data_IF_819836238700
#
_entry.id   IF_819836238700
#
_cell.length_a   1.000
_cell.length_b   1.000
_cell.length_c   1.000
_cell.angle_alpha   90.00
_cell.angle_beta   90.00
_cell.angle_gamma   90.00
#
_symmetry.space_group_name_H-M   'P 1'
#
loop_
_entity.id
_entity.type
_entity.pdbx_description
1 polymer ?
#
# COMPACT_ATOMS: atom_id res chain seq x y z
N UNK A 1 19.20 23.88 -90.59
CA UNK A 1 18.72 24.23 -90.07
C UNK A 1 18.48 23.69 -88.42
N UNK A 2 19.47 24.78 -87.24
CA UNK A 2 19.52 24.38 -85.88
C UNK A 2 18.38 24.30 -85.12
N UNK A 3 18.10 23.45 -84.39
CA UNK A 3 17.16 23.66 -83.60
C UNK A 3 18.06 23.88 -81.87
N UNK A 4 18.03 24.24 -81.34
CA UNK A 4 18.45 24.79 -79.93
C UNK A 4 17.43 24.05 -79.06
N UNK A 5 17.66 23.05 -78.30
CA UNK A 5 16.76 23.04 -77.39
C UNK A 5 17.72 23.55 -76.23
N UNK A 6 17.00 24.67 -74.95
CA UNK A 6 17.43 25.13 -73.88
C UNK A 6 16.58 23.92 -72.70
N UNK A 7 17.43 23.47 -72.43
CA UNK A 7 17.64 22.79 -70.68
C UNK A 7 17.25 23.61 -69.88
N UNK A 8 15.48 23.64 -69.57
CA UNK A 8 15.53 24.18 -68.04
C UNK A 8 15.91 23.30 -66.76
N UNK A 9 17.32 23.63 -66.11
CA UNK A 9 17.52 23.27 -64.46
C UNK A 9 16.53 23.38 -63.93
N UNK A 10 16.07 22.63 -63.59
CA UNK A 10 14.86 22.49 -62.31
C UNK A 10 15.78 22.49 -60.95
N UNK A 11 16.20 23.13 -60.25
CA UNK A 11 17.03 23.21 -58.92
C UNK A 11 15.94 22.75 -57.88
N UNK A 12 15.43 21.51 -57.43
CA UNK A 12 14.42 20.66 -56.26
C UNK A 12 15.76 21.55 -54.87
N UNK A 13 15.01 22.81 -54.33
CA UNK A 13 14.99 22.54 -53.40
C UNK A 13 14.46 21.93 -52.51
N UNK A 14 15.48 20.58 -51.79
CA UNK A 14 14.28 20.58 -50.57
C UNK A 14 14.36 20.46 -48.87
N UNK A 15 12.77 21.15 -48.92
CA UNK A 15 12.62 21.49 -47.71
C UNK A 15 12.81 20.53 -46.75
N UNK A 16 14.23 20.85 -46.05
CA UNK A 16 13.93 19.63 -45.09
C UNK A 16 13.35 19.91 -43.42
N UNK A 17 11.99 19.56 -43.37
CA UNK A 17 11.21 19.94 -42.40
C UNK A 17 11.98 18.68 -41.38
N UNK A 18 12.38 19.21 -40.44
CA UNK A 18 13.13 18.85 -39.18
C UNK A 18 11.65 18.88 -38.22
N UNK A 19 10.93 18.03 -38.42
CA UNK A 19 10.05 17.72 -36.63
C UNK A 19 10.79 17.53 -35.80
N UNK A 20 11.17 18.49 -34.58
CA UNK A 20 11.51 18.37 -33.69
C UNK A 20 10.03 17.46 -32.82
N UNK A 21 10.45 16.00 -32.71
CA UNK A 21 9.39 15.21 -31.60
C UNK A 21 9.75 15.86 -30.24
N UNK A 22 8.69 16.21 -30.08
CA UNK A 22 9.19 16.56 -28.37
C UNK A 22 8.60 15.06 -27.40
N UNK A 23 9.80 14.36 -27.28
CA UNK A 23 9.70 13.32 -26.16
C UNK A 23 8.56 13.96 -25.52
N UNK A 24 7.80 13.53 -24.48
CA UNK A 24 7.31 13.85 -23.10
C UNK A 24 8.54 13.19 -22.29
N UNK A 25 8.33 13.85 -21.17
CA UNK A 25 9.67 14.08 -20.25
C UNK A 25 8.94 13.29 -19.48
N UNK A 26 9.98 12.43 -19.20
CA UNK A 26 9.60 10.96 -18.26
C UNK A 26 8.98 11.44 -17.41
N UNK A 27 8.19 11.42 -16.71
CA UNK A 27 7.76 11.55 -15.03
C UNK A 27 8.69 11.18 -14.31
N UNK A 28 9.29 12.08 -13.08
CA UNK A 28 10.20 11.82 -12.55
C UNK A 28 9.22 10.62 -11.00
N UNK A 29 9.74 9.39 -11.24
CA UNK A 29 9.75 8.37 -10.18
C UNK A 29 9.11 9.16 -8.36
N UNK A 30 8.12 9.15 -7.76
CA UNK A 30 8.27 10.03 -6.49
C UNK A 30 8.95 9.08 -5.98
N UNK A 31 10.66 9.74 -5.23
CA UNK A 31 11.38 9.33 -4.44
C UNK A 31 10.58 9.37 -2.59
N UNK A 32 10.36 8.44 -2.26
CA UNK A 32 9.33 7.91 -1.33
C UNK A 32 10.74 7.55 0.24
N UNK A 33 10.65 7.98 1.12
CA UNK A 33 11.52 7.92 2.54
C UNK A 33 11.27 6.39 2.71
N UNK A 34 12.47 5.62 3.77
CA UNK A 34 12.38 4.62 3.62
C UNK A 34 11.00 3.90 4.34
N UNK A 35 10.47 4.60 5.10
CA UNK A 35 8.88 4.53 5.39
C UNK A 35 7.43 5.31 4.82
N UNK A 36 7.82 5.00 3.59
CA UNK A 36 7.21 5.50 2.69
C UNK A 36 6.63 7.12 2.96
N UNK A 37 7.90 7.78 3.61
CA UNK A 37 7.31 9.58 3.80
C UNK A 37 7.25 10.04 2.42
N UNK A 38 5.99 10.65 2.56
CA UNK A 38 5.19 11.59 1.61
C UNK A 38 4.28 10.52 0.37
N UNK A 39 4.37 9.23 1.04
CA UNK A 39 3.25 8.80 0.41
C UNK A 39 1.51 8.66 1.11
N UNK A 40 0.94 8.81 -0.05
CA UNK A 40 -0.28 9.36 0.50
C UNK A 40 -1.45 8.41 0.64
N UNK A 41 -1.70 7.53 2.24
CA UNK A 41 -2.32 7.13 2.21
C UNK A 41 -3.99 7.23 2.17
N UNK A 42 -4.90 6.51 1.69
CA UNK A 42 -6.07 6.57 1.14
C UNK A 42 -6.89 7.15 2.74
N UNK A 43 -7.08 6.97 3.94
CA UNK A 43 -7.24 7.22 5.26
C UNK A 43 -6.33 7.37 6.19
N UNK A 44 -5.95 7.88 7.14
CA UNK A 44 -5.42 8.63 8.15
C UNK A 44 -4.52 7.77 8.56
N UNK A 45 -3.26 7.76 8.29
CA UNK A 45 -2.32 7.40 9.20
C UNK A 45 -1.94 7.10 10.14
N UNK A 46 -1.90 6.26 11.25
CA UNK A 46 -1.23 6.66 12.92
C UNK A 46 -0.46 5.52 12.71
N UNK A 47 -0.05 5.56 14.08
CA UNK A 47 0.89 4.59 14.84
C UNK A 47 0.84 4.16 15.87
N UNK A 48 1.68 2.89 15.78
CA UNK A 48 1.47 2.13 17.61
C UNK A 48 3.18 1.47 17.42
N UNK A 49 3.59 2.42 18.52
CA UNK A 49 4.82 2.50 18.88
C UNK A 49 4.79 1.47 20.16
N UNK A 50 5.47 0.34 20.22
CA UNK A 50 5.60 -1.14 21.18
C UNK A 50 7.45 -1.18 20.72
N UNK A 51 7.78 -2.44 22.18
CA UNK A 51 9.36 -3.12 21.85
C UNK A 51 8.90 -4.89 21.44
N UNK A 52 9.55 -5.27 20.44
CA UNK A 52 9.90 -6.50 19.88
C UNK A 52 10.88 -6.23 19.68
N UNK A 53 11.39 -8.26 20.36
CA UNK A 53 13.01 -8.40 20.19
C UNK A 53 14.06 -7.54 20.27
N UNK A 54 13.58 -6.70 21.60
CA UNK A 54 14.31 -5.86 22.61
C UNK A 54 14.48 -4.69 21.80
N UNK A 55 14.09 -4.53 20.53
CA UNK A 55 13.87 -3.27 19.51
C UNK A 55 12.96 -2.31 19.51
N UNK A 56 13.03 -1.00 19.68
CA UNK A 56 11.79 -0.02 19.66
C UNK A 56 11.15 0.43 17.77
N UNK A 57 9.81 -0.25 18.15
CA UNK A 57 9.13 -0.46 16.82
C UNK A 57 8.09 0.45 16.33
N UNK A 58 7.63 1.09 15.20
CA UNK A 58 6.27 1.64 14.98
C UNK A 58 5.91 0.97 14.11
N UNK A 59 4.61 0.57 14.24
CA UNK A 59 3.56 -0.29 13.11
C UNK A 59 2.25 1.01 12.97
N UNK A 60 2.27 1.06 10.98
CA UNK A 60 1.64 1.96 10.76
C UNK A 60 0.31 1.28 10.21
N UNK A 61 -0.63 2.00 10.95
CA UNK A 61 -1.64 1.40 10.39
C UNK A 61 -3.03 2.64 10.21
N UNK A 62 -4.05 2.06 8.93
CA UNK A 62 -5.55 2.80 9.25
C UNK A 62 -6.67 2.42 10.22
N UNK A 63 -7.15 3.57 10.27
CA UNK A 63 -8.74 2.82 11.80
C UNK A 63 -9.24 3.99 10.99
N UNK A 64 -10.45 3.09 10.15
CA UNK A 64 -11.54 3.92 9.79
C UNK A 64 -12.64 3.09 10.43
N UNK A 65 -13.55 4.75 11.00
CA UNK A 65 -15.03 4.00 11.87
C UNK A 65 -15.83 3.90 10.51
N UNK A 66 -16.95 3.34 11.10
CA UNK A 66 -18.44 3.06 10.11
C UNK A 66 -19.00 4.63 9.65
N UNK A 67 -19.17 4.14 7.85
CA UNK A 67 -20.13 5.27 7.99
C UNK A 67 -21.14 5.22 7.91
N UNK A 68 -22.04 5.33 9.20
CA UNK A 68 -23.13 5.85 9.29
C UNK A 68 -23.35 4.37 10.92
N UNK A 69 -24.74 3.96 10.34
CA UNK A 69 -24.80 2.87 11.77
C UNK A 69 -23.60 2.03 11.91
N UNK A 70 -23.20 2.00 13.07
CA UNK A 70 -21.91 0.81 13.18
C UNK A 70 -22.99 -0.55 13.90
N UNK A 71 -22.37 -1.06 12.97
CA UNK A 71 -22.46 -2.67 13.38
C UNK A 71 -21.80 -3.49 14.62
N UNK A 72 -21.31 -2.32 15.52
CA UNK A 72 -20.56 -3.49 16.62
C UNK A 72 -19.35 -3.97 16.21
N UNK A 73 -18.74 -4.29 15.16
CA UNK A 73 -18.18 -5.08 14.53
C UNK A 73 -16.82 -4.79 13.82
N UNK A 74 -15.73 -4.99 14.00
CA UNK A 74 -14.41 -4.93 13.94
C UNK A 74 -13.92 -5.78 12.63
N UNK A 75 -13.07 -5.03 11.57
CA UNK A 75 -12.62 -6.17 10.49
C UNK A 75 -11.24 -5.45 10.47
N UNK A 76 -10.12 -6.68 10.40
CA UNK A 76 -8.56 -6.50 10.60
C UNK A 76 -8.44 -7.14 9.21
N UNK A 77 -7.62 -5.68 8.52
CA UNK A 77 -7.38 -6.12 7.20
C UNK A 77 -5.69 -6.65 7.10
N UNK A 78 -5.06 -7.51 6.67
CA UNK A 78 -3.76 -8.11 6.58
C UNK A 78 -3.34 -8.05 5.06
N UNK A 79 -2.12 -6.91 4.93
CA UNK A 79 -1.83 -7.56 3.25
C UNK A 79 -0.77 -8.22 3.03
N UNK A 80 -0.98 -8.75 1.55
CA UNK A 80 0.35 -9.69 1.08
C UNK A 80 1.55 -9.11 0.95
N UNK A 81 2.51 -9.84 1.15
CA UNK A 81 4.20 -9.30 0.47
C UNK A 81 4.52 -8.24 -0.34
N UNK A 82 4.72 -7.34 -0.34
CA UNK A 82 5.21 -6.19 -1.43
C UNK A 82 3.64 -5.51 -1.53
N UNK A 83 3.08 -5.30 -0.56
CA UNK A 83 1.71 -4.36 -0.69
C UNK A 83 1.68 -3.78 0.86
N UNK A 84 0.96 -3.02 0.77
CA UNK A 84 0.65 -1.96 2.19
C UNK A 84 -0.55 -2.00 2.61
N UNK A 85 -1.18 -1.79 3.31
CA UNK A 85 -2.67 -1.34 3.86
C UNK A 85 -3.38 -0.63 3.05
N UNK A 86 -2.83 0.72 2.25
CA UNK A 86 -3.35 1.20 1.45
C UNK A 86 -4.11 0.71 0.03
N UNK A 87 -3.39 -0.90 -0.03
CA UNK A 87 -4.19 -1.84 -1.00
C UNK A 87 -5.66 -1.95 -1.09
N UNK A 88 -5.96 -1.88 0.34
CA UNK A 88 -7.24 -2.30 0.39
C UNK A 88 -8.49 -0.98 0.78
N UNK A 89 -8.32 0.05 -0.19
CA UNK A 89 -9.03 1.50 0.06
C UNK A 89 -10.47 0.80 -0.39
N UNK A 90 -10.53 0.08 -1.19
CA UNK A 90 -12.24 -0.46 -1.84
C UNK A 90 -12.90 -1.24 -1.07
N UNK A 91 -12.20 -2.03 -0.38
CA UNK A 91 -12.18 -2.94 0.78
C UNK A 91 -12.82 -2.14 1.77
N UNK A 92 -12.05 -1.62 2.38
CA UNK A 92 -12.18 -0.25 3.40
C UNK A 92 -13.71 0.43 3.32
N UNK A 93 -13.76 0.62 2.28
CA UNK A 93 -14.88 1.72 1.64
C UNK A 93 -15.71 0.85 1.83
N UNK A 94 -16.07 -0.43 1.36
CA UNK A 94 -17.34 -1.22 1.49
C UNK A 94 -17.53 -1.61 2.49
N UNK A 95 -16.54 -1.95 3.53
CA UNK A 95 -16.79 -2.83 4.41
C UNK A 95 -17.10 -1.29 5.97
N UNK A 96 -16.67 -0.18 5.75
CA UNK A 96 -17.07 1.32 6.68
C UNK A 96 -18.61 1.25 6.34
N UNK A 97 -18.89 1.30 5.21
CA UNK A 97 -20.37 1.43 4.65
C UNK A 97 -21.58 0.94 4.90
N UNK A 98 -20.86 -0.56 5.37
CA UNK A 98 -21.57 -1.64 6.02
C UNK A 98 -21.55 -1.89 7.48
N UNK A 99 -21.05 -0.70 8.21
CA UNK A 99 -21.07 -0.44 9.19
C UNK A 99 -20.08 -0.65 10.38
N UNK A 100 -18.60 -1.70 9.62
CA UNK A 100 -17.80 -2.20 10.26
C UNK A 100 -16.79 -1.17 10.94
N UNK A 101 -16.37 -1.22 11.71
CA UNK A 101 -14.93 -0.35 11.85
C UNK A 101 -13.93 -1.40 11.53
N UNK A 102 -12.59 -0.38 10.58
CA UNK A 102 -11.95 -1.32 9.90
C UNK A 102 -10.36 -1.27 10.38
N UNK A 103 -9.61 -1.38 10.83
CA UNK A 103 -8.14 -1.93 10.93
C UNK A 103 -7.21 -2.24 10.24
N UNK A 104 -6.31 -1.04 9.37
CA UNK A 104 -6.00 -2.28 8.26
C UNK A 104 -4.29 -1.84 8.81
N UNK A 105 -3.57 -2.50 8.95
CA UNK A 105 -2.00 -2.09 9.42
C UNK A 105 -0.75 -2.82 8.25
N UNK A 106 -0.09 -1.74 8.39
CA UNK A 106 1.23 -2.31 7.24
C UNK A 106 1.62 -3.03 8.50
N UNK A 107 2.55 -4.45 8.05
CA UNK A 107 2.96 -5.10 9.22
C UNK A 107 4.67 -4.85 9.18
N UNK A 108 5.02 -4.55 10.42
CA UNK A 108 7.05 -4.84 10.78
C UNK A 108 7.46 -5.18 9.56
N UNK A 109 8.31 -4.78 8.49
CA UNK A 109 9.33 -4.91 7.70
C UNK A 109 9.05 -4.19 6.10
N UNK A 110 7.31 -3.74 6.43
CA UNK A 110 6.43 -3.05 4.84
C UNK A 110 6.21 -1.55 5.36
N UNK A 111 6.05 -1.22 4.24
CA UNK A 111 5.54 0.75 3.70
C UNK A 111 5.68 1.43 4.87
N UNK A 112 4.47 2.10 5.95
CA UNK A 112 4.79 3.00 6.75
C UNK A 112 5.77 2.36 8.06
N UNK A 113 5.80 0.94 8.42
CA UNK A 113 6.11 0.58 9.42
C UNK A 113 7.37 0.76 9.89
N UNK A 114 8.21 0.28 10.44
CA UNK A 114 9.98 0.07 10.76
C UNK A 114 9.93 -1.14 9.96
N UNK A 115 11.46 -0.78 9.96
CA UNK A 115 12.40 -2.19 9.20
C UNK A 115 13.88 -2.27 9.71
N UNK A 116 13.62 -2.92 10.79
CA UNK A 116 14.75 -3.27 11.56
C UNK A 116 15.27 -4.27 11.21
N UNK A 117 17.11 -3.79 11.28
CA UNK A 117 17.89 -4.68 10.20
C UNK A 117 18.20 -5.97 10.73
N UNK A 118 17.95 -6.52 12.22
CA UNK A 118 18.62 -7.88 12.77
C UNK A 118 16.80 -7.92 13.65
N UNK A 119 16.09 -8.28 12.43
CA UNK A 119 14.83 -8.91 13.07
C UNK A 119 14.47 -10.12 12.47
N UNK A 120 14.04 -11.56 13.31
CA UNK A 120 13.90 -12.54 12.95
C UNK A 120 12.22 -12.92 12.61
N UNK A 121 12.07 -12.24 11.91
CA UNK A 121 10.54 -13.00 10.61
C UNK A 121 10.20 -13.85 11.51
N UNK A 122 8.87 -14.10 11.44
CA UNK A 122 8.30 -15.08 11.17
C UNK A 122 6.53 -14.80 11.48
N UNK A 123 5.53 -15.62 10.62
CA UNK A 123 4.15 -15.52 10.93
C UNK A 123 3.65 -15.15 12.66
N UNK A 124 4.26 -16.10 13.84
CA UNK A 124 4.14 -16.16 15.07
C UNK A 124 4.10 -14.30 15.74
N UNK A 125 5.37 -14.01 15.08
CA UNK A 125 5.62 -12.94 15.63
C UNK A 125 5.06 -11.64 15.06
N UNK A 126 4.77 -11.39 13.47
CA UNK A 126 4.32 -10.89 13.35
C UNK A 126 2.21 -10.39 13.72
N UNK A 127 1.97 -12.24 14.15
CA UNK A 127 0.37 -12.18 14.66
C UNK A 127 0.75 -11.79 16.31
N UNK A 128 1.92 -11.49 16.78
CA UNK A 128 2.12 -11.09 17.92
C UNK A 128 2.14 -9.76 17.78
N UNK A 129 2.50 -8.98 16.94
CA UNK A 129 2.45 -7.66 16.99
C UNK A 129 1.12 -7.20 16.83
N UNK A 130 0.84 -8.06 15.70
CA UNK A 130 -0.43 -7.43 15.45
C UNK A 130 -1.52 -7.50 16.39
N UNK A 131 -1.50 -8.15 17.40
CA UNK A 131 -2.03 -8.57 18.19
C UNK A 131 -2.03 -7.84 19.66
N UNK A 132 -0.78 -7.21 19.59
CA UNK A 132 -0.21 -5.71 20.08
C UNK A 132 -1.24 -4.57 20.24
N UNK A 133 -1.31 -4.51 18.58
CA UNK A 133 -2.24 -3.40 18.35
C UNK A 133 -3.63 -3.75 18.33
N UNK A 134 -4.28 -4.45 18.21
CA UNK A 134 -5.52 -4.49 18.55
C UNK A 134 -5.61 -4.56 20.13
N UNK A 135 -4.81 -5.20 20.97
CA UNK A 135 -4.74 -4.73 22.33
C UNK A 135 -5.00 -3.55 22.63
N UNK A 136 -4.29 -2.55 22.17
CA UNK A 136 -3.96 -1.06 22.34
C UNK A 136 -4.98 -0.59 22.12
N UNK A 137 -5.73 -0.89 21.16
CA UNK A 137 -6.81 -0.18 19.90
C UNK A 137 -8.28 -0.65 21.21
N UNK A 138 -8.17 -1.56 22.34
CA UNK A 138 -9.33 -2.02 23.04
C UNK A 138 -10.08 -2.88 22.49
N UNK A 139 -9.85 -3.07 20.89
CA UNK A 139 -10.18 -4.35 20.29
C UNK A 139 -9.99 -5.82 20.55
N UNK A 140 -11.03 -6.47 21.15
CA UNK A 140 -11.35 -7.66 21.68
C UNK A 140 -11.46 -8.85 21.07
N UNK A 141 -12.46 -8.65 19.54
CA UNK A 141 -12.51 -9.60 18.78
C UNK A 141 -13.14 -8.51 17.30
N UNK A 142 -12.01 -9.38 16.22
CA UNK A 142 -12.20 -8.84 14.89
C UNK A 142 -12.43 -10.30 13.87
N UNK A 143 -13.24 -9.46 12.48
CA UNK A 143 -13.07 -10.49 11.78
C UNK A 143 -12.01 -10.45 10.95
N UNK A 144 -10.87 -11.04 10.65
CA UNK A 144 -9.99 -11.68 9.90
C UNK A 144 -9.56 -11.80 8.71
N UNK A 145 -9.39 -10.79 8.09
CA UNK A 145 -9.24 -11.11 6.60
C UNK A 145 -8.08 -10.62 5.78
N UNK A 146 -7.37 -11.76 5.42
CA UNK A 146 -6.07 -11.69 4.37
C UNK A 146 -5.72 -12.00 3.11
N UNK A 147 -4.71 -11.31 2.56
CA UNK A 147 -4.57 -11.72 1.17
C UNK A 147 -3.25 -11.56 1.06
N UNK A 148 -2.89 -13.20 0.17
CA UNK A 148 -1.50 -13.83 -0.28
C UNK A 148 -0.79 -14.46 0.97
N UNK A 149 0.39 -13.37 1.48
CA UNK A 149 0.79 -13.73 3.24
C UNK A 149 0.23 -13.25 4.44
N UNK A 150 -0.84 -12.56 3.98
CA UNK A 150 -1.85 -11.59 4.77
C UNK A 150 -2.59 -12.93 5.08
N UNK A 151 -3.43 -13.39 4.51
CA UNK A 151 -3.99 -14.93 4.82
C UNK A 151 -3.31 -15.75 5.46
N UNK A 152 -2.15 -16.34 4.88
CA UNK A 152 -1.19 -17.14 6.34
C UNK A 152 -1.38 -16.54 7.12
N UNK A 153 -0.94 -15.10 7.29
CA UNK A 153 -0.59 -14.50 8.83
C UNK A 153 -2.20 -14.42 9.74
N UNK A 154 -3.41 -14.50 8.76
CA UNK A 154 -4.79 -14.73 9.61
C UNK A 154 -4.94 -15.80 10.03
N UNK A 155 -4.94 -16.59 9.59
CA UNK A 155 -4.71 -18.46 9.85
C UNK A 155 -3.47 -18.56 11.47
N UNK A 156 -2.36 -17.80 10.97
CA UNK A 156 -1.70 -17.95 12.10
C UNK A 156 -2.29 -17.38 13.45
N UNK A 157 -2.71 -16.32 13.02
CA UNK A 157 -3.18 -15.21 14.03
C UNK A 157 -4.48 -16.31 14.72
N UNK A 158 -5.41 -16.80 13.80
CA UNK A 158 -6.59 -17.71 14.53
C UNK A 158 -6.20 -18.78 15.49
N UNK A 159 -5.07 -19.28 15.34
CA UNK A 159 -4.83 -20.18 15.37
C UNK A 159 -3.86 -19.99 17.17
N UNK A 160 -3.65 -18.44 17.04
CA UNK A 160 -2.42 -18.14 18.28
C UNK A 160 -3.80 -17.14 19.38
N UNK A 161 -4.69 -17.04 18.63
CA UNK A 161 -5.55 -16.00 19.53
C UNK A 161 -7.28 -16.07 18.87
N UNK A 162 -7.59 -17.76 19.21
CA UNK A 162 -8.83 -18.11 18.92
C UNK A 162 -9.91 -16.85 19.60
N UNK A 163 -9.74 -16.44 20.66
CA UNK A 163 -10.70 -15.84 21.56
C UNK A 163 -10.77 -14.36 20.82
N UNK A 164 -10.03 -14.25 19.92
CA UNK A 164 -9.77 -12.64 19.43
C UNK A 164 -10.16 -12.77 18.07
N UNK A 165 -10.67 -13.69 17.79
CA UNK A 165 -11.54 -13.74 16.11
C UNK A 165 -13.24 -13.94 16.29
N UNK A 166 -13.79 -13.71 15.64
CA UNK A 166 -14.87 -13.53 15.73
C UNK A 166 -15.01 -14.32 14.45
N UNK A 167 -14.37 -13.79 13.45
CA UNK A 167 -14.57 -14.96 11.92
C UNK A 167 -13.48 -14.40 11.16
#
# INVERSE_FOLDING_TARGET
TLFRSRMLRFTRRALLCATLAAFPAAAETPKFGPELQGFHYPYPLQQFSFTSQGQPLKMGYMDVPPEGAANGRTALLLHGKNFCAATWQDTIKALSKAGYRVIAPDQIGFCSSTKPAHYQYSFQQLAQNTHGLLQNLKISKAIIIGHSTGGMLATRYSLMYPQAVEQ
#
